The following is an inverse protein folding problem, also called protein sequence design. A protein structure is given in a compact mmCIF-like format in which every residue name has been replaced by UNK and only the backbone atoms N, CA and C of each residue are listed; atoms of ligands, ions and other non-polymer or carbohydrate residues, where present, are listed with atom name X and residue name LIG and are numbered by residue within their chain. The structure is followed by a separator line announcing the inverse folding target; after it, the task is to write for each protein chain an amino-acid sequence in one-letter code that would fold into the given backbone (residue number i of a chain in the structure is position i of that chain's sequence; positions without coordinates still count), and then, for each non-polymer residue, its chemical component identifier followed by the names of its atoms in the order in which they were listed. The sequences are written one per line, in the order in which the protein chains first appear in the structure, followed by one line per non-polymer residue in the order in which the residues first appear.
data_IF_163206345665
#
_entry.id   IF_163206345665
#
_cell.length_a   1.000
_cell.length_b   1.000
_cell.length_c   1.000
_cell.angle_alpha   90.00
_cell.angle_beta   90.00
_cell.angle_gamma   90.00
#
_symmetry.space_group_name_H-M   'P 1'
#
loop_
_entity.id
_entity.type
_entity.pdbx_description
1 polymer ?
#
# COMPACT_ATOMS: atom_id res chain seq x y z
N UNK A 1 18.83 8.48 -12.85
CA UNK A 1 17.61 9.14 -13.42
C UNK A 1 17.36 9.80 -12.42
N UNK A 2 17.67 11.44 -12.04
CA UNK A 2 16.98 12.28 -10.62
C UNK A 2 16.06 12.27 -10.80
N UNK A 3 15.23 12.03 -9.76
CA UNK A 3 13.72 11.96 -9.49
C UNK A 3 12.72 12.59 -9.66
N UNK A 4 13.12 13.90 -10.81
CA UNK A 4 12.38 14.88 -10.87
C UNK A 4 12.44 14.54 -12.57
N UNK A 5 12.87 13.35 -13.18
CA UNK A 5 12.43 13.23 -14.48
C UNK A 5 12.09 11.72 -14.82
N UNK A 6 12.03 10.81 -13.94
CA UNK A 6 11.06 9.58 -13.54
C UNK A 6 9.39 9.92 -13.79
N UNK A 7 9.77 10.49 -14.88
CA UNK A 7 7.79 10.63 -14.91
C UNK A 7 7.51 9.44 -15.76
N UNK A 8 6.02 8.95 -15.70
CA UNK A 8 5.78 7.76 -16.41
C UNK A 8 5.76 7.85 -18.20
N UNK A 9 6.03 8.85 -18.65
CA UNK A 9 5.83 8.97 -20.10
C UNK A 9 7.47 8.78 -20.93
N UNK A 10 8.42 9.07 -19.74
CA UNK A 10 9.95 8.68 -20.04
C UNK A 10 10.38 7.68 -19.53
N UNK A 11 9.89 7.13 -18.70
CA UNK A 11 10.34 5.04 -17.67
C UNK A 11 9.68 4.39 -18.72
N UNK A 12 8.62 5.01 -19.75
CA UNK A 12 7.40 3.28 -20.24
C UNK A 12 8.79 3.09 -21.56
N UNK A 13 9.30 4.08 -22.18
CA UNK A 13 10.75 3.78 -23.26
C UNK A 13 12.06 2.81 -23.15
N UNK A 14 11.96 2.29 -21.62
CA UNK A 14 13.05 2.29 -21.20
C UNK A 14 13.19 1.10 -20.51
N UNK A 15 14.25 0.21 -20.48
CA UNK A 15 14.39 -1.42 -20.11
C UNK A 15 14.97 -1.91 -19.34
N UNK A 16 15.67 -1.12 -18.63
CA UNK A 16 16.14 -0.70 -16.97
C UNK A 16 16.80 0.64 -16.71
N UNK A 17 16.53 0.89 -15.66
CA UNK A 17 16.65 2.44 -15.54
C UNK A 17 16.78 2.50 -13.30
N UNK A 18 18.09 3.03 -13.33
CA UNK A 18 18.21 3.19 -12.17
C UNK A 18 17.57 4.38 -11.66
N UNK A 19 16.76 4.08 -10.90
CA UNK A 19 15.96 5.07 -10.44
C UNK A 19 16.25 5.65 -8.57
N UNK A 20 16.84 7.04 -8.31
CA UNK A 20 17.26 7.64 -7.21
C UNK A 20 15.63 7.25 -6.41
N UNK A 21 15.68 6.90 -4.86
CA UNK A 21 14.79 6.81 -4.21
C UNK A 21 14.60 8.32 -3.82
N UNK A 22 13.07 8.34 -3.62
CA UNK A 22 12.96 10.13 -3.28
C UNK A 22 13.36 10.93 -2.23
N UNK A 23 14.09 10.05 -1.25
CA UNK A 23 14.42 10.81 -0.48
C UNK A 23 16.39 11.03 -0.51
N UNK A 24 16.57 10.51 -1.59
CA UNK A 24 17.76 10.75 -1.72
C UNK A 24 19.06 9.64 -1.93
N UNK A 25 18.90 8.86 -0.06
CA UNK A 25 19.65 7.83 0.21
C UNK A 25 19.81 7.01 -0.33
N UNK A 26 19.60 6.31 -1.71
CA UNK A 26 19.20 5.27 -2.10
C UNK A 26 18.99 5.07 -3.67
N UNK A 27 19.14 3.88 -4.46
CA UNK A 27 19.43 3.95 -5.77
C UNK A 27 18.60 2.09 -6.07
N UNK A 28 16.85 2.36 -6.61
CA UNK A 28 16.60 0.91 -7.27
C UNK A 28 16.50 0.90 -8.87
N UNK A 29 17.19 -0.30 -8.83
CA UNK A 29 17.25 -0.69 -10.36
C UNK A 29 15.48 -1.12 -10.78
N UNK A 30 15.10 -0.45 -12.03
CA UNK A 30 13.57 -0.70 -11.99
C UNK A 30 13.61 -1.36 -13.45
N UNK A 31 13.53 -2.72 -13.45
CA UNK A 31 13.65 -3.21 -14.65
C UNK A 31 12.91 -3.58 -15.56
N UNK A 32 12.21 -3.63 -16.60
CA UNK A 32 10.66 -4.36 -17.27
C UNK A 32 10.54 -5.28 -17.52
N UNK A 33 10.07 -5.83 -16.89
CA UNK A 33 9.57 -7.60 -17.22
C UNK A 33 8.39 -7.53 -17.30
N UNK A 34 8.26 -8.50 -18.77
CA UNK A 34 6.85 -8.47 -19.48
C UNK A 34 5.71 -9.13 -18.86
N UNK A 35 6.48 -10.40 -18.21
CA UNK A 35 5.47 -11.67 -17.67
C UNK A 35 5.31 -11.34 -16.29
N UNK A 36 6.02 -10.63 -15.12
CA UNK A 36 5.75 -10.37 -14.04
C UNK A 36 4.87 -8.62 -13.78
N UNK A 37 5.04 -7.55 -14.87
CA UNK A 37 3.81 -6.76 -15.29
C UNK A 37 2.39 -7.06 -16.05
N UNK A 38 1.95 -8.07 -16.59
CA UNK A 38 0.90 -9.24 -16.53
C UNK A 38 0.53 -9.64 -15.46
N UNK A 39 1.21 -10.22 -15.08
CA UNK A 39 0.71 -11.01 -13.46
C UNK A 39 0.51 -9.92 -12.73
N UNK A 40 1.40 -9.07 -12.35
CA UNK A 40 0.79 -7.82 -11.23
C UNK A 40 -0.28 -7.31 -12.09
N UNK A 41 -0.45 -6.82 -13.17
CA UNK A 41 -1.69 -5.95 -13.72
C UNK A 41 -2.71 -7.00 -13.42
N UNK A 42 -2.73 -8.28 -14.17
CA UNK A 42 -3.95 -9.67 -13.54
C UNK A 42 -3.95 -9.10 -12.10
N UNK A 43 -3.28 -9.73 -11.31
CA UNK A 43 -3.62 -9.51 -9.75
C UNK A 43 -4.57 -8.28 -9.58
N UNK A 44 -3.97 -7.09 -9.86
CA UNK A 44 -4.46 -5.87 -9.57
C UNK A 44 -5.74 -5.78 -10.18
N UNK A 45 -6.33 -6.07 -11.31
CA UNK A 45 -7.36 -6.53 -11.51
C UNK A 45 -8.73 -7.11 -10.90
N UNK A 46 -8.04 -8.24 -10.40
CA UNK A 46 -8.60 -9.07 -9.89
C UNK A 46 -9.22 -8.72 -8.36
N UNK A 47 -8.29 -8.05 -7.79
CA UNK A 47 -8.15 -7.60 -6.38
C UNK A 47 -9.39 -6.21 -6.44
N UNK A 48 -9.36 -5.58 -8.08
CA UNK A 48 -10.07 -4.39 -8.15
C UNK A 48 -11.52 -5.07 -7.82
N UNK A 49 -11.82 -6.18 -8.81
CA UNK A 49 -13.34 -6.57 -9.11
C UNK A 49 -13.43 -7.03 -8.28
N UNK A 50 -13.06 -8.00 -7.27
CA UNK A 50 -13.26 -8.28 -5.88
C UNK A 50 -13.81 -7.34 -4.76
N UNK A 51 -12.61 -6.11 -4.79
CA UNK A 51 -13.44 -4.90 -4.14
C UNK A 51 -14.74 -4.28 -4.40
N UNK A 52 -14.89 -4.45 -5.69
CA UNK A 52 -16.02 -3.84 -6.17
C UNK A 52 -17.17 -4.97 -5.86
N UNK A 53 -17.17 -5.79 -5.75
CA UNK A 53 -17.87 -6.88 -5.58
C UNK A 53 -18.60 -6.85 -4.22
N UNK A 54 -17.39 -6.62 -3.00
CA UNK A 54 -17.50 -6.43 -1.67
C UNK A 54 -17.84 -5.31 -1.79
N UNK A 55 -17.80 -4.75 -1.50
CA UNK A 55 -18.12 -3.11 -1.65
C UNK A 55 -19.31 -2.67 -0.61
N UNK A 56 -20.31 -3.06 -1.53
CA UNK A 56 -21.71 -3.00 -0.93
C UNK A 56 -22.01 -3.72 0.30
N UNK A 57 -21.20 -4.87 0.70
CA UNK A 57 -20.94 -5.72 2.02
C UNK A 57 -20.76 -5.34 2.75
N UNK A 58 -18.87 -4.44 2.42
CA UNK A 58 -18.53 -4.21 3.57
C UNK A 58 -18.62 -2.58 4.10
N UNK A 59 -19.29 -1.66 3.16
CA UNK A 59 -20.01 -0.82 3.59
C UNK A 59 -21.46 -1.02 4.56
N UNK A 60 -21.84 -1.70 4.75
CA UNK A 60 -23.03 -2.27 5.85
C UNK A 60 -22.01 -2.73 6.90
N UNK A 61 -21.21 -3.86 6.88
CA UNK A 61 -20.36 -4.14 8.00
C UNK A 61 -20.10 -3.23 8.80
N UNK A 62 -18.79 -2.26 8.02
CA UNK A 62 -18.37 -1.11 8.43
C UNK A 62 -19.41 0.33 9.17
N UNK A 63 -19.95 -0.10 8.58
CA UNK A 63 -21.31 0.82 9.43
C UNK A 63 -21.91 0.54 10.45
N UNK A 64 -22.51 -0.80 10.57
CA UNK A 64 -22.68 -1.67 11.63
C UNK A 64 -21.35 -2.06 12.58
N UNK A 65 -20.44 -1.80 12.22
CA UNK A 65 -19.42 -1.80 13.29
C UNK A 65 -18.63 -0.19 13.91
N UNK A 66 -19.42 1.03 13.15
CA UNK A 66 -18.94 2.09 13.23
C UNK A 66 -18.99 2.68 14.79
N UNK A 67 -19.79 2.12 15.82
CA UNK A 67 -20.52 2.38 17.16
C UNK A 67 -19.12 1.73 17.97
N UNK A 68 -18.51 0.25 17.77
CA UNK A 68 -17.52 -0.55 18.31
C UNK A 68 -16.36 0.67 17.92
N UNK A 69 -16.00 0.75 16.57
CA UNK A 69 -14.75 1.24 16.21
C UNK A 69 -14.75 2.87 16.67
N UNK A 70 -15.78 3.68 16.95
CA UNK A 70 -15.64 4.78 17.31
C UNK A 70 -15.90 4.51 19.11
N UNK A 71 -15.36 3.40 19.41
CA UNK A 71 -15.88 3.09 21.27
C UNK A 71 -14.59 3.38 22.01
N UNK A 72 -14.49 4.51 23.25
CA UNK A 72 -13.09 4.58 23.76
C UNK A 72 -13.35 3.37 24.17
N UNK A 73 -13.64 2.34 24.85
CA UNK A 73 -12.99 1.04 25.27
C UNK A 73 -12.36 0.15 23.88
N UNK A 74 -12.37 0.63 22.92
CA UNK A 74 -11.47 -0.19 21.96
C UNK A 74 -10.65 0.20 22.04
N UNK A 75 -10.28 1.72 21.40
CA UNK A 75 -8.88 2.42 21.66
C UNK A 75 -7.93 2.22 22.89
N UNK A 76 -8.57 2.16 23.54
CA UNK A 76 -8.18 2.00 25.15
C UNK A 76 -7.28 0.54 25.19
N UNK A 77 -7.91 -0.64 24.13
CA UNK A 77 -7.20 -1.99 24.39
C UNK A 77 -6.22 -2.07 23.12
N UNK A 78 -6.52 -1.10 22.10
CA UNK A 78 -5.30 -1.05 21.05
C UNK A 78 -3.83 0.20 21.91
N UNK A 79 -4.22 0.76 22.29
CA UNK A 79 -3.05 1.88 23.14
C UNK A 79 -2.61 1.33 24.03
N UNK A 80 -3.21 0.95 25.26
CA UNK A 80 -2.71 0.15 26.25
C UNK A 80 -1.95 -1.01 25.60
N UNK A 81 -1.93 -2.02 24.86
CA UNK A 81 -1.56 -2.98 23.98
C UNK A 81 0.14 -2.63 23.07
N UNK A 82 0.06 -1.25 22.65
CA UNK A 82 1.38 -0.25 22.17
C UNK A 82 1.66 0.01 23.84
N UNK A 83 1.57 0.95 23.87
CA UNK A 83 2.10 1.40 25.52
C UNK A 83 2.89 -0.21 26.44
N UNK A 84 2.14 -1.01 26.29
CA UNK A 84 3.18 -2.27 26.76
C UNK A 84 4.70 -3.03 25.98
N UNK A 85 3.74 -2.91 24.78
CA UNK A 85 5.24 -3.25 23.64
C UNK A 85 5.97 -2.58 23.38
N UNK A 86 5.86 -0.60 24.34
CA UNK A 86 7.05 -0.21 23.65
C UNK A 86 7.50 -0.01 24.93
N UNK A 87 7.24 -0.54 25.86
CA UNK A 87 8.13 -0.47 27.64
C UNK A 87 9.14 -1.64 27.57
N UNK A 88 8.98 -2.79 26.82
CA UNK A 88 9.36 -4.04 26.59
C UNK A 88 10.56 -3.80 25.94
N UNK A 89 10.76 -2.78 24.56
CA UNK A 89 11.71 -2.65 23.57
C UNK A 89 12.63 -1.34 23.86
N UNK A 90 12.58 -0.77 24.86
CA UNK A 90 12.89 0.57 25.99
C UNK A 90 14.29 -0.41 26.72
#
# INVERSE_FOLDING_TARGET
MPTQDARWFRLCTVDGVTVTTADGCGVVYRQRDRRKMFALLLASLRRQRRLAARFDEMRKVYRDALPVLASKQKWETALLHHAAEKTEHA
#
